data_IF_586878308104
#
_entry.id   IF_586878308104
#
_cell.length_a   1.000
_cell.length_b   1.000
_cell.length_c   1.000
_cell.angle_alpha   90.00
_cell.angle_beta   90.00
_cell.angle_gamma   90.00
#
_symmetry.space_group_name_H-M   'P 1'
#
loop_
_entity.id
_entity.type
_entity.pdbx_description
1 polymer ?
#
# COMPACT_ATOMS: atom_id res chain seq x y z
N UNK A 1 -26.14 0.74 -5.48
CA UNK A 1 -26.12 0.52 -6.68
C UNK A 1 -25.59 -0.75 -7.08
N UNK A 2 -25.52 -1.58 -7.06
CA UNK A 2 -24.51 -2.66 -7.63
C UNK A 2 -23.89 -2.71 -8.97
N UNK A 3 -22.50 -2.96 -8.84
CA UNK A 3 -21.91 -2.46 -10.27
C UNK A 3 -21.63 -3.27 -11.58
N UNK A 4 -21.96 -2.80 -12.37
CA UNK A 4 -22.08 -3.75 -13.67
C UNK A 4 -21.26 -4.40 -13.98
N UNK A 5 -21.24 -5.65 -14.34
CA UNK A 5 -19.68 -6.59 -14.98
C UNK A 5 -18.79 -5.77 -16.18
N UNK A 6 -19.06 -4.69 -16.95
CA UNK A 6 -18.36 -3.81 -17.11
C UNK A 6 -17.67 -2.93 -15.97
N UNK A 7 -18.59 -2.11 -15.59
CA UNK A 7 -17.64 -1.24 -14.50
C UNK A 7 -17.04 -2.32 -13.08
N UNK A 8 -17.30 -3.40 -12.95
CA UNK A 8 -16.32 -4.04 -12.35
C UNK A 8 -15.25 -4.69 -12.97
N UNK A 9 -15.36 -5.14 -13.98
CA UNK A 9 -13.78 -4.91 -14.75
C UNK A 9 -13.13 -4.07 -15.00
N UNK A 10 -13.85 -2.71 -14.97
CA UNK A 10 -13.02 -1.90 -15.12
C UNK A 10 -12.31 -1.31 -13.67
N UNK A 11 -13.09 -1.38 -12.72
CA UNK A 11 -12.46 -1.17 -11.42
C UNK A 11 -11.16 -2.04 -11.00
N UNK A 12 -11.43 -3.17 -11.35
CA UNK A 12 -10.75 -4.24 -10.91
C UNK A 12 -9.70 -4.31 -11.77
N UNK A 13 -9.27 -3.85 -12.94
CA UNK A 13 -8.28 -3.04 -13.90
C UNK A 13 -7.32 -1.92 -13.20
N UNK A 14 -8.04 -1.02 -12.69
CA UNK A 14 -7.42 0.22 -11.95
C UNK A 14 -7.47 -0.23 -10.89
N UNK A 15 -7.51 -0.87 -10.02
CA UNK A 15 -7.05 -1.56 -8.83
C UNK A 15 -5.90 -1.97 -9.08
N UNK A 16 -5.99 -3.13 -9.75
CA UNK A 16 -4.44 -4.11 -10.58
C UNK A 16 -3.54 -2.72 -10.82
N UNK A 17 -3.65 -2.10 -11.83
CA UNK A 17 -2.50 -0.84 -12.06
C UNK A 17 -2.11 0.29 -10.78
N UNK A 18 -3.17 0.17 -9.38
CA UNK A 18 -2.53 0.81 -8.88
C UNK A 18 -1.72 0.08 -7.47
N UNK A 19 -2.33 -1.23 -7.81
CA UNK A 19 -1.57 -2.19 -7.06
C UNK A 19 -0.19 -2.53 -7.26
N UNK A 20 0.07 -2.14 -8.37
CA UNK A 20 1.37 -2.24 -9.19
C UNK A 20 1.96 -1.22 -8.88
N UNK A 21 1.86 0.10 -9.03
CA UNK A 21 2.08 1.18 -8.81
C UNK A 21 2.75 1.04 -7.22
N UNK A 22 2.13 0.97 -6.50
CA UNK A 22 2.31 1.13 -5.11
C UNK A 22 3.95 -0.69 -4.75
N UNK A 23 3.72 -1.46 -5.43
CA UNK A 23 4.31 -2.47 -5.44
C UNK A 23 5.79 -2.10 -5.76
N UNK A 24 5.79 -1.78 -7.73
CA UNK A 24 6.82 -1.41 -8.17
C UNK A 24 7.55 0.11 -7.04
N UNK A 25 6.71 1.00 -6.31
CA UNK A 25 7.28 2.01 -5.68
C UNK A 25 8.25 1.46 -4.71
N UNK A 26 7.92 0.18 -3.67
CA UNK A 26 8.16 -0.01 -2.80
C UNK A 26 9.40 -0.85 -3.13
N UNK A 27 9.60 -1.28 -4.49
CA UNK A 27 10.50 -2.40 -4.90
C UNK A 27 12.09 -1.22 -5.19
N UNK A 28 11.19 0.05 -5.46
CA UNK A 28 12.19 1.33 -5.99
C UNK A 28 12.85 1.78 -4.75
N UNK A 29 12.06 1.46 -3.40
CA UNK A 29 13.01 1.96 -2.25
C UNK A 29 13.67 0.48 -1.97
N UNK A 30 13.23 -0.30 -2.08
CA UNK A 30 14.51 -1.03 -1.56
C UNK A 30 15.59 -1.62 -2.51
N UNK A 31 15.58 -1.14 -3.52
CA UNK A 31 16.70 -1.24 -3.98
C UNK A 31 17.60 -0.14 -3.89
N UNK A 32 17.20 1.06 -3.76
CA UNK A 32 18.03 2.32 -3.27
C UNK A 32 18.65 1.82 -2.27
N UNK A 33 18.01 1.61 -1.31
CA UNK A 33 18.49 1.22 -0.05
C UNK A 33 19.32 -0.30 0.06
N UNK A 34 19.64 -0.61 -0.90
CA UNK A 34 20.24 -2.10 -1.02
C UNK A 34 21.93 -1.73 -1.61
N UNK A 35 22.76 -2.76 -1.39
CA UNK A 35 24.28 -2.53 -1.86
C UNK A 35 24.14 -3.76 -2.90
N UNK A 36 24.73 -3.41 -4.32
CA UNK A 36 24.83 -4.04 -5.47
C UNK A 36 25.98 -4.43 -5.45
N UNK A 37 26.15 -5.76 -5.56
CA UNK A 37 27.66 -6.98 -6.01
C UNK A 37 27.79 -6.91 -6.90
N UNK A 38 28.89 -7.24 -7.45
CA UNK A 38 29.60 -7.56 -8.82
C UNK A 38 28.81 -8.63 -9.47
N UNK A 39 28.32 -9.49 -9.39
CA UNK A 39 26.75 -10.11 -10.20
C UNK A 39 25.92 -9.55 -9.98
N UNK A 40 25.71 -8.35 -9.62
CA UNK A 40 24.42 -7.92 -10.21
C UNK A 40 22.96 -8.19 -9.05
N UNK A 41 23.65 -9.07 -8.33
CA UNK A 41 22.57 -9.05 -6.84
C UNK A 41 22.96 -7.99 -6.30
N UNK A 42 21.89 -8.41 -5.02
CA UNK A 42 22.03 -6.94 -3.91
C UNK A 42 21.91 -7.48 -2.98
N UNK A 43 22.33 -6.58 -1.50
CA UNK A 43 22.65 -6.93 -0.47
C UNK A 43 21.75 -6.23 0.02
N UNK A 44 21.05 -6.71 1.16
CA UNK A 44 19.70 -5.81 2.20
C UNK A 44 20.68 -5.27 3.40
N UNK A 45 21.14 -4.11 3.51
CA UNK A 45 21.98 -3.95 4.78
C UNK A 45 21.11 -4.03 5.97
N UNK A 46 22.21 -4.83 7.01
CA UNK A 46 21.62 -5.80 8.28
C UNK A 46 20.28 -4.81 9.05
N UNK A 47 20.30 -3.66 9.47
CA UNK A 47 19.20 -2.83 9.70
C UNK A 47 18.24 -2.77 9.49
N UNK A 48 18.21 -2.50 8.34
CA UNK A 48 16.88 -2.65 7.64
C UNK A 48 16.23 -3.75 7.39
N UNK A 49 17.27 -4.78 7.10
CA UNK A 49 16.60 -6.50 6.91
C UNK A 49 16.10 -6.83 8.51
N UNK A 50 16.59 -5.83 9.17
CA UNK A 50 16.00 -6.32 10.74
C UNK A 50 14.97 -5.72 10.87
N UNK A 51 14.70 -4.22 10.34
CA UNK A 51 13.46 -3.50 10.35
C UNK A 51 12.25 -4.05 9.69
N UNK A 52 12.52 -4.87 8.75
CA UNK A 52 11.43 -5.22 7.25
C UNK A 52 10.93 -6.49 8.36
N UNK A 53 11.74 -7.19 8.73
CA UNK A 53 11.18 -7.99 9.46
C UNK A 53 10.65 -7.84 10.23
N UNK A 54 11.24 -6.80 10.82
CA UNK A 54 9.67 -6.83 12.68
C UNK A 54 8.34 -5.89 11.56
N UNK A 55 8.63 -5.25 10.69
CA UNK A 55 7.43 -5.08 9.65
C UNK A 55 6.95 -5.82 9.78
N UNK A 56 7.28 -6.73 8.68
CA UNK A 56 6.58 -8.32 8.29
C UNK A 56 5.93 -8.81 9.55
N UNK A 57 6.24 -8.98 10.40
CA UNK A 57 5.38 -9.70 11.08
C UNK A 57 4.71 -8.62 12.70
N UNK A 58 4.98 -7.35 12.25
CA UNK A 58 4.22 -7.18 13.39
C UNK A 58 2.86 -6.58 12.41
N UNK A 59 1.19 -6.43 13.57
CA UNK A 59 0.04 -6.10 13.05
C UNK A 59 0.11 -4.61 13.03
N UNK A 60 -0.71 -4.12 12.09
CA UNK A 60 -0.85 -2.61 11.47
C UNK A 60 -1.25 -2.18 12.62
N UNK A 61 -1.54 -1.98 14.06
CA UNK A 61 -2.33 -1.58 15.25
C UNK A 61 -1.15 -1.38 15.69
N UNK A 62 0.15 -2.03 16.08
CA UNK A 62 1.81 -2.14 16.32
C UNK A 62 2.53 -1.37 16.10
N UNK A 63 2.45 -1.06 14.38
CA UNK A 63 3.42 -0.21 13.71
C UNK A 63 3.73 1.10 14.58
N UNK A 64 4.93 1.71 13.99
CA UNK A 64 4.74 3.26 15.15
C UNK A 64 4.14 4.05 14.21
N UNK A 65 4.15 4.96 14.37
CA UNK A 65 3.07 6.39 14.10
C UNK A 65 3.57 6.45 12.35
N UNK A 66 4.82 6.73 12.48
CA UNK A 66 5.67 6.77 11.03
C UNK A 66 5.16 6.10 9.51
N UNK A 67 5.38 4.57 10.63
CA UNK A 67 5.34 3.31 9.35
C UNK A 67 3.10 3.06 8.81
N UNK A 68 2.62 3.75 10.00
CA UNK A 68 1.70 3.44 10.12
C UNK A 68 0.97 4.80 8.62
N UNK A 69 1.48 6.04 9.12
CA UNK A 69 1.13 6.95 8.22
C UNK A 69 1.50 6.51 6.49
N UNK A 70 2.51 5.61 6.43
CA UNK A 70 2.71 5.17 4.67
C UNK A 70 1.21 4.24 4.43
N UNK A 71 1.46 3.30 5.49
CA UNK A 71 -0.02 2.37 5.35
C UNK A 71 -1.22 3.19 5.03
N UNK A 72 -1.21 4.29 5.72
CA UNK A 72 -2.91 5.23 5.51
C UNK A 72 -2.46 5.83 4.09
N UNK A 73 -1.52 5.77 3.66
CA UNK A 73 -1.02 6.93 2.51
C UNK A 73 -1.65 6.31 1.29
N UNK A 74 -0.94 4.87 1.36
CA UNK A 74 -1.23 3.80 0.54
C UNK A 74 -3.21 3.30 0.32
N UNK A 75 -3.66 3.45 1.26
CA UNK A 75 -4.81 3.69 1.36
C UNK A 75 -5.94 4.51 0.95
N UNK A 76 -5.35 6.16 1.19
CA UNK A 76 -6.03 6.62 0.55
C UNK A 76 -5.79 6.74 -0.73
N UNK A 77 -5.24 6.17 -1.17
CA UNK A 77 -4.91 6.28 -2.88
C UNK A 77 -5.85 5.17 -3.42
N UNK A 78 -6.33 4.03 -2.63
CA UNK A 78 -7.17 3.34 -2.84
C UNK A 78 -8.86 4.18 -2.94
N UNK A 79 -8.96 5.26 -1.98
CA UNK A 79 -9.97 5.60 -1.82
C UNK A 79 -10.23 6.64 -2.47
N UNK A 80 -9.15 7.06 -3.04
CA UNK A 80 -9.05 8.57 -4.06
C UNK A 80 -9.33 7.88 -5.76
N UNK A 81 -9.16 6.44 -5.83
CA UNK A 81 -8.93 6.02 -6.82
C UNK A 81 -11.08 5.29 -7.02
N UNK A 82 -11.43 4.82 -6.22
CA UNK A 82 -12.95 4.70 -5.93
C UNK A 82 -13.49 5.89 -6.19
N UNK A 83 -13.10 6.99 -5.60
CA UNK A 83 -14.08 8.19 -6.00
C UNK A 83 -13.59 8.79 -6.94
N UNK A 84 -12.80 8.71 -7.69
CA UNK A 84 -12.89 8.82 -9.47
C UNK A 84 -12.96 8.13 -10.35
N UNK A 85 -13.82 6.43 -10.10
CA UNK A 85 -14.29 6.18 -10.71
C UNK A 85 -15.92 6.08 -10.85
N UNK A 86 -16.30 7.20 -9.73
CA UNK A 86 -17.42 7.48 -9.63
C UNK A 86 -17.96 6.50 -8.29
N UNK A 87 -17.26 5.86 -7.40
CA UNK A 87 -17.85 5.61 -6.37
C UNK A 87 -17.63 5.65 -4.99
N UNK A 88 -18.59 6.66 -4.36
CA UNK A 88 -18.63 7.03 -2.96
C UNK A 88 -19.38 6.24 -1.89
N UNK A 89 -18.87 6.49 -0.81
CA UNK A 89 -19.03 6.00 0.05
C UNK A 89 -20.50 6.46 1.03
N UNK A 90 -21.36 5.86 1.37
CA UNK A 90 -22.89 6.66 1.67
C UNK A 90 -22.84 7.17 2.98
N UNK A 91 -21.75 6.56 3.33
CA UNK A 91 -21.62 7.36 4.84
C UNK A 91 -20.44 6.56 5.18
N UNK A 92 -20.26 8.03 5.78
CA UNK A 92 -19.41 8.09 6.42
C UNK A 92 -18.75 7.58 7.69
N UNK A 93 -18.95 7.59 8.13
CA UNK A 93 -18.73 7.55 9.64
C UNK A 93 -18.03 6.91 9.70
N UNK A 94 -17.72 6.57 9.85
CA UNK A 94 -16.98 5.57 9.74
C UNK A 94 -16.09 5.58 9.91
N UNK A 95 -15.77 5.27 9.85
CA UNK A 95 -14.97 4.89 9.55
C UNK A 95 -14.12 5.29 10.52
N UNK A 96 -14.27 5.31 11.26
CA UNK A 96 -13.69 5.81 11.82
C UNK A 96 -12.81 4.87 12.80
N UNK A 97 -12.58 3.89 12.62
CA UNK A 97 -11.73 3.19 12.60
C UNK A 97 -10.50 3.30 12.25
N UNK A 98 -10.61 3.67 12.04
CA UNK A 98 -9.81 5.06 11.85
C UNK A 98 -9.18 4.65 12.60
N UNK A 99 -8.28 4.50 12.96
CA UNK A 99 -7.56 5.01 13.50
C UNK A 99 -7.33 4.16 14.30
N UNK A 100 -7.93 3.44 14.41
CA UNK A 100 -8.06 3.12 15.49
C UNK A 100 -7.78 1.79 15.26
N UNK A 101 -8.05 2.11 14.49
CA UNK A 101 -7.46 1.09 14.50
C UNK A 101 -7.23 1.05 14.50
#
# INVERSE_FOLDING_TARGET
>A
MPLTPEQLTTLTDSLAALAHQQWAGWLAYLFSQSRMQADESVAIPRDLARRWKRQQRQPYAFLPPDEQERERTHAAQVLALLAHEGLTLSHTPAVTYSGDC
#
